data_IF_621829014151
#
_entry.id   IF_621829014151
#
_cell.length_a   1.000
_cell.length_b   1.000
_cell.length_c   1.000
_cell.angle_alpha   90.00
_cell.angle_beta   90.00
_cell.angle_gamma   90.00
#
_symmetry.space_group_name_H-M   'P 1'
#
loop_
_entity.id
_entity.type
_entity.pdbx_description
1 polymer ?
2 water ?
#
# COMPACT_ATOMS: atom_id res chain seq x y z
N UNK A 2 5.06 11.68 -27.39
CA UNK A 2 6.43 11.75 -26.90
C UNK A 2 6.62 13.01 -26.07
N UNK A 3 5.55 13.79 -25.94
CA UNK A 3 5.59 14.99 -25.12
C UNK A 3 5.92 14.67 -23.67
N UNK A 4 5.51 13.51 -23.18
CA UNK A 4 5.68 13.16 -21.78
C UNK A 4 7.07 12.61 -21.48
N UNK A 5 7.87 12.30 -22.50
CA UNK A 5 9.14 11.62 -22.28
C UNK A 5 10.32 12.58 -22.17
N UNK A 6 10.07 13.87 -22.24
CA UNK A 6 11.12 14.86 -22.15
C UNK A 6 11.57 15.02 -20.70
N UNK A 7 12.89 15.04 -20.50
CA UNK A 7 13.43 15.28 -19.17
C UNK A 7 12.84 16.55 -18.59
N UNK A 8 12.63 16.56 -17.27
CA UNK A 8 12.02 17.61 -16.46
C UNK A 8 10.47 17.59 -16.53
N UNK A 9 9.86 16.71 -17.34
CA UNK A 9 8.40 16.61 -17.45
C UNK A 9 7.89 15.60 -16.43
N UNK A 10 6.88 15.98 -15.66
CA UNK A 10 6.10 15.06 -14.83
C UNK A 10 4.65 15.20 -15.25
N UNK A 11 4.08 14.10 -15.72
CA UNK A 11 2.75 14.03 -16.29
C UNK A 11 1.86 13.17 -15.40
N UNK A 12 0.66 13.67 -15.10
CA UNK A 12 -0.38 12.87 -14.47
C UNK A 12 -1.52 12.61 -15.43
N UNK A 13 -2.03 11.38 -15.50
CA UNK A 13 -3.28 11.24 -16.24
C UNK A 13 -4.04 10.03 -15.76
N UNK A 14 -5.39 10.00 -15.99
CA UNK A 14 -6.18 8.76 -15.86
C UNK A 14 -6.95 8.40 -17.14
N UNK A 15 -7.63 7.24 -17.15
CA UNK A 15 -8.46 6.85 -18.27
C UNK A 15 -8.97 5.42 -18.25
N UNK A 16 -9.02 4.77 -19.41
CA UNK A 16 -9.30 3.34 -19.53
C UNK A 16 -8.87 2.84 -20.91
N UNK A 17 -7.81 2.03 -20.94
CA UNK A 17 -7.15 1.59 -22.16
C UNK A 17 -5.66 1.54 -21.93
N UNK A 18 -5.31 1.28 -20.67
CA UNK A 18 -3.98 1.60 -20.15
C UNK A 18 -2.94 0.56 -20.56
N UNK A 19 -3.27 -0.73 -20.43
CA UNK A 19 -2.30 -1.78 -20.67
C UNK A 19 -2.35 -2.35 -22.07
N UNK A 20 -3.47 -2.21 -22.78
CA UNK A 20 -3.54 -2.69 -24.14
C UNK A 20 -2.80 -1.78 -25.11
N UNK A 21 -2.69 -0.49 -24.80
CA UNK A 21 -2.22 0.48 -25.78
C UNK A 21 -1.27 1.51 -25.18
N UNK A 22 -1.66 2.15 -24.09
CA UNK A 22 -0.90 3.30 -23.58
C UNK A 22 0.46 2.86 -23.07
N UNK A 23 0.47 1.93 -22.10
CA UNK A 23 1.75 1.41 -21.60
C UNK A 23 2.62 0.81 -22.70
N UNK A 24 2.11 -0.03 -23.60
CA UNK A 24 2.97 -0.54 -24.68
C UNK A 24 3.52 0.54 -25.60
N UNK A 25 2.75 1.58 -25.89
CA UNK A 25 3.26 2.66 -26.72
C UNK A 25 4.39 3.40 -26.03
N UNK A 26 4.23 3.67 -24.74
CA UNK A 26 5.29 4.31 -23.97
C UNK A 26 6.55 3.44 -23.97
N UNK A 27 6.37 2.13 -23.73
CA UNK A 27 7.51 1.22 -23.69
C UNK A 27 8.18 1.12 -25.06
N UNK A 28 7.37 1.04 -26.12
CA UNK A 28 7.91 1.02 -27.47
C UNK A 28 8.77 2.24 -27.75
N UNK A 29 8.27 3.43 -27.39
CA UNK A 29 9.02 4.66 -27.62
C UNK A 29 10.28 4.69 -26.75
N UNK A 30 10.17 4.24 -25.50
CA UNK A 30 11.33 4.20 -24.61
C UNK A 30 12.44 3.32 -25.18
N UNK A 31 12.07 2.16 -25.72
CA UNK A 31 13.07 1.27 -26.31
C UNK A 31 13.69 1.90 -27.55
N UNK A 32 12.85 2.48 -28.41
CA UNK A 32 13.38 3.10 -29.63
C UNK A 32 14.33 4.24 -29.33
N UNK A 33 14.12 4.93 -28.21
CA UNK A 33 14.96 6.05 -27.82
C UNK A 33 16.06 5.65 -26.85
N UNK A 34 16.16 4.38 -26.50
CA UNK A 34 17.17 3.89 -25.56
C UNK A 34 17.00 4.55 -24.21
N UNK A 35 15.76 4.76 -23.81
CA UNK A 35 15.46 5.35 -22.51
C UNK A 35 15.46 4.26 -21.45
N UNK A 36 16.37 4.35 -20.49
CA UNK A 36 16.36 3.43 -19.36
C UNK A 36 15.12 3.71 -18.51
N UNK A 37 14.25 2.72 -18.37
CA UNK A 37 12.89 2.98 -17.89
C UNK A 37 12.52 2.07 -16.73
N UNK A 38 11.85 2.67 -15.73
CA UNK A 38 11.29 1.93 -14.61
C UNK A 38 9.78 2.02 -14.66
N UNK A 39 9.10 0.86 -14.76
CA UNK A 39 7.65 0.78 -14.69
C UNK A 39 7.28 0.22 -13.32
N UNK A 40 6.51 1.00 -12.54
CA UNK A 40 6.27 0.73 -11.13
C UNK A 40 4.81 0.40 -10.89
N UNK A 41 4.55 -0.79 -10.37
CA UNK A 41 3.20 -1.23 -10.06
C UNK A 41 2.98 -1.23 -8.55
N UNK A 42 1.76 -0.96 -8.09
CA UNK A 42 1.53 -0.89 -6.64
C UNK A 42 1.62 -2.25 -5.96
N UNK A 43 1.25 -3.32 -6.65
CA UNK A 43 1.10 -4.64 -6.07
C UNK A 43 1.71 -5.67 -7.00
N UNK A 44 1.95 -6.86 -6.45
CA UNK A 44 2.43 -7.95 -7.29
C UNK A 44 1.42 -8.32 -8.36
N UNK A 45 0.12 -8.21 -8.06
CA UNK A 45 -0.88 -8.53 -9.07
C UNK A 45 -0.77 -7.55 -10.23
N UNK A 46 -0.69 -6.25 -9.92
CA UNK A 46 -0.64 -5.30 -11.01
C UNK A 46 0.68 -5.39 -11.75
N UNK A 47 1.78 -5.71 -11.04
CA UNK A 47 3.05 -5.93 -11.74
C UNK A 47 2.94 -7.06 -12.74
N UNK A 48 2.27 -8.15 -12.34
CA UNK A 48 2.06 -9.27 -13.24
C UNK A 48 1.22 -8.86 -14.45
N UNK A 49 0.17 -8.07 -14.22
CA UNK A 49 -0.71 -7.71 -15.33
C UNK A 49 -0.01 -6.77 -16.30
N UNK A 50 0.82 -5.87 -15.76
CA UNK A 50 1.64 -5.02 -16.64
C UNK A 50 2.65 -5.85 -17.40
N UNK A 51 3.30 -6.79 -16.71
CA UNK A 51 4.29 -7.62 -17.41
C UNK A 51 3.65 -8.42 -18.54
N UNK A 52 2.43 -8.91 -18.33
CA UNK A 52 1.74 -9.64 -19.39
C UNK A 52 1.36 -8.71 -20.53
N UNK A 53 0.92 -7.49 -20.22
CA UNK A 53 0.62 -6.51 -21.25
C UNK A 53 1.84 -6.20 -22.10
N UNK A 54 3.05 -6.34 -21.54
CA UNK A 54 4.29 -5.99 -22.22
C UNK A 54 5.04 -7.20 -22.75
N UNK A 55 4.34 -8.32 -22.94
CA UNK A 55 4.99 -9.58 -23.32
C UNK A 55 5.73 -9.49 -24.66
N UNK A 56 5.36 -8.53 -25.52
CA UNK A 56 6.02 -8.42 -26.81
C UNK A 56 7.34 -7.65 -26.74
N UNK A 57 7.73 -7.15 -25.57
CA UNK A 57 8.94 -6.36 -25.47
C UNK A 57 9.93 -7.01 -24.50
N UNK A 58 11.23 -6.82 -24.71
CA UNK A 58 12.22 -7.30 -23.73
C UNK A 58 12.20 -6.48 -22.45
N UNK A 59 11.76 -7.09 -21.37
CA UNK A 59 11.68 -6.41 -20.08
C UNK A 59 12.40 -7.26 -19.05
N UNK A 60 12.89 -6.57 -18.03
CA UNK A 60 13.49 -7.15 -16.84
C UNK A 60 12.52 -6.97 -15.69
N UNK A 61 12.28 -8.03 -14.92
CA UNK A 61 11.48 -7.94 -13.71
C UNK A 61 12.41 -7.88 -12.51
N UNK A 62 12.18 -6.90 -11.63
CA UNK A 62 12.99 -6.73 -10.43
C UNK A 62 12.15 -6.94 -9.19
N UNK A 63 12.66 -7.74 -8.26
CA UNK A 63 12.15 -7.81 -6.90
C UNK A 63 13.16 -7.10 -6.02
N UNK A 64 12.93 -6.93 -4.71
CA UNK A 64 13.97 -6.32 -3.87
C UNK A 64 15.25 -7.13 -3.81
N UNK A 65 15.21 -8.43 -4.12
CA UNK A 65 16.37 -9.29 -3.98
C UNK A 65 16.91 -9.83 -5.30
N UNK A 66 16.08 -10.01 -6.33
CA UNK A 66 16.50 -10.73 -7.53
C UNK A 66 16.07 -9.98 -8.78
N UNK A 67 16.69 -10.35 -9.90
CA UNK A 67 16.33 -9.85 -11.21
C UNK A 67 16.03 -11.01 -12.13
N UNK A 68 15.03 -10.83 -12.98
CA UNK A 68 14.60 -11.83 -13.96
C UNK A 68 14.84 -11.24 -15.35
N UNK A 69 15.75 -11.83 -16.11
CA UNK A 69 16.01 -11.31 -17.44
C UNK A 69 16.36 -12.47 -18.36
N UNK A 70 16.41 -12.19 -19.65
CA UNK A 70 16.80 -13.17 -20.65
C UNK A 70 18.18 -12.94 -21.23
N UNK A 71 18.64 -11.70 -21.30
CA UNK A 71 19.92 -11.41 -21.94
C UNK A 71 20.82 -10.58 -21.03
N UNK A 72 20.21 -9.78 -20.16
CA UNK A 72 20.93 -8.77 -19.43
C UNK A 72 21.07 -7.44 -20.15
N UNK A 73 20.65 -7.36 -21.41
CA UNK A 73 20.68 -6.11 -22.17
C UNK A 73 19.36 -5.36 -22.13
N UNK A 74 18.37 -5.86 -21.40
CA UNK A 74 17.09 -5.16 -21.30
C UNK A 74 17.29 -3.78 -20.68
N UNK A 75 16.50 -2.80 -21.13
CA UNK A 75 16.54 -1.46 -20.56
C UNK A 75 15.21 -1.04 -19.94
N UNK A 76 14.17 -1.87 -20.03
CA UNK A 76 12.87 -1.60 -19.43
C UNK A 76 12.74 -2.53 -18.22
N UNK A 77 12.62 -1.96 -17.03
CA UNK A 77 12.43 -2.71 -15.79
C UNK A 77 11.00 -2.57 -15.28
N UNK A 78 10.42 -3.70 -14.86
CA UNK A 78 9.10 -3.72 -14.22
C UNK A 78 9.31 -4.15 -12.76
N UNK A 79 8.66 -3.44 -11.84
CA UNK A 79 8.79 -3.75 -10.42
C UNK A 79 7.63 -3.14 -9.66
N UNK A 80 7.51 -3.52 -8.38
CA UNK A 80 6.60 -2.85 -7.47
C UNK A 80 7.16 -1.51 -7.00
N UNK A 81 6.26 -0.57 -6.68
CA UNK A 81 6.69 0.71 -6.10
C UNK A 81 7.75 0.49 -5.03
N UNK A 82 7.47 -0.45 -4.12
CA UNK A 82 8.30 -0.62 -2.94
C UNK A 82 9.66 -1.21 -3.30
N UNK A 83 9.77 -1.84 -4.47
CA UNK A 83 11.04 -2.40 -4.87
C UNK A 83 12.05 -1.31 -5.22
N UNK A 84 11.57 -0.21 -5.84
CA UNK A 84 12.46 0.92 -6.11
C UNK A 84 12.98 1.49 -4.80
N UNK A 85 12.07 1.77 -3.87
CA UNK A 85 12.48 2.34 -2.59
C UNK A 85 13.43 1.41 -1.85
N UNK A 86 13.14 0.10 -1.89
CA UNK A 86 13.99 -0.85 -1.20
C UNK A 86 15.40 -0.86 -1.78
N UNK A 87 15.51 -0.85 -3.11
CA UNK A 87 16.85 -0.88 -3.72
C UNK A 87 17.57 0.45 -3.54
N UNK A 88 16.85 1.56 -3.40
CA UNK A 88 17.51 2.83 -3.13
C UNK A 88 18.12 2.88 -1.73
N UNK A 89 17.55 2.13 -0.78
CA UNK A 89 18.03 2.13 0.59
C UNK A 89 19.27 1.25 0.77
N UNK A 90 19.36 0.15 0.04
CA UNK A 90 20.53 -0.71 0.11
C UNK A 90 21.71 -0.03 -0.57
N UNK A 94 21.04 1.13 -8.15
CA UNK A 94 19.86 1.54 -8.90
C UNK A 94 20.25 2.33 -10.14
N UNK A 95 19.75 1.91 -11.29
CA UNK A 95 20.05 2.62 -12.54
C UNK A 95 19.59 4.07 -12.47
N UNK A 96 20.27 4.93 -13.23
CA UNK A 96 19.82 6.31 -13.37
C UNK A 96 18.77 6.33 -14.47
N UNK A 97 17.55 5.91 -14.10
CA UNK A 97 16.47 5.81 -15.06
C UNK A 97 16.17 7.15 -15.71
N UNK A 98 15.98 7.13 -17.03
CA UNK A 98 15.60 8.33 -17.76
C UNK A 98 14.10 8.58 -17.71
N UNK A 99 13.33 7.54 -17.39
CA UNK A 99 11.87 7.59 -17.45
C UNK A 99 11.32 6.72 -16.34
N UNK A 100 10.35 7.26 -15.60
CA UNK A 100 9.60 6.50 -14.60
C UNK A 100 8.14 6.52 -15.01
N UNK A 101 7.49 5.37 -14.94
CA UNK A 101 6.04 5.29 -15.10
C UNK A 101 5.50 4.64 -13.84
N UNK A 102 4.72 5.38 -13.06
CA UNK A 102 4.14 4.82 -11.84
C UNK A 102 2.66 4.59 -12.05
N UNK A 103 2.25 3.32 -12.01
CA UNK A 103 0.84 3.00 -12.09
C UNK A 103 0.22 3.06 -10.70
N UNK A 104 -1.06 3.46 -10.67
CA UNK A 104 -1.80 3.66 -9.42
C UNK A 104 -1.01 4.51 -8.44
N UNK A 105 -0.63 5.69 -8.91
CA UNK A 105 0.25 6.60 -8.19
C UNK A 105 -0.43 7.29 -7.00
N UNK A 106 -1.64 6.92 -6.60
CA UNK A 106 -2.24 7.45 -5.40
C UNK A 106 -1.91 6.62 -4.16
N UNK A 107 -1.29 5.44 -4.33
CA UNK A 107 -1.01 4.52 -3.23
C UNK A 107 -0.28 5.24 -2.10
N UNK A 108 -0.81 5.18 -0.88
CA UNK A 108 -0.17 5.86 0.24
C UNK A 108 0.61 4.91 1.14
N UNK A 109 0.99 3.74 0.63
CA UNK A 109 2.02 2.96 1.30
C UNK A 109 3.27 3.83 1.47
N UNK A 110 3.96 3.78 2.62
CA UNK A 110 5.14 4.65 2.81
C UNK A 110 6.17 4.55 1.68
N UNK A 111 6.43 3.33 1.19
CA UNK A 111 7.40 3.17 0.12
C UNK A 111 6.94 3.79 -1.18
N UNK A 112 5.62 3.86 -1.40
CA UNK A 112 5.09 4.50 -2.61
C UNK A 112 5.22 6.01 -2.52
N UNK A 113 4.85 6.57 -1.38
CA UNK A 113 5.03 8.00 -1.15
C UNK A 113 6.49 8.37 -1.32
N UNK A 114 7.38 7.60 -0.70
CA UNK A 114 8.80 7.91 -0.84
C UNK A 114 9.25 7.79 -2.29
N UNK A 115 8.76 6.77 -3.00
CA UNK A 115 9.13 6.61 -4.40
C UNK A 115 8.71 7.83 -5.22
N UNK A 116 7.50 8.36 -4.97
CA UNK A 116 7.09 9.55 -5.70
C UNK A 116 7.96 10.75 -5.37
N UNK A 117 8.42 10.84 -4.12
CA UNK A 117 9.32 11.92 -3.76
C UNK A 117 10.65 11.83 -4.48
N UNK A 118 11.24 10.63 -4.49
CA UNK A 118 12.48 10.39 -5.22
C UNK A 118 12.31 10.72 -6.70
N UNK A 119 11.25 10.18 -7.31
CA UNK A 119 11.03 10.36 -8.74
C UNK A 119 10.79 11.83 -9.05
N UNK A 120 9.89 12.46 -8.28
CA UNK A 120 9.62 13.89 -8.45
C UNK A 120 10.91 14.71 -8.38
N UNK A 121 11.80 14.35 -7.46
CA UNK A 121 13.04 15.09 -7.29
C UNK A 121 13.97 14.88 -8.48
N UNK A 122 14.07 13.64 -8.98
CA UNK A 122 14.88 13.38 -10.16
C UNK A 122 14.36 14.16 -11.37
N UNK A 123 13.05 14.30 -11.48
CA UNK A 123 12.47 15.07 -12.59
C UNK A 123 12.81 16.55 -12.44
N UNK A 124 12.61 17.09 -11.23
CA UNK A 124 12.91 18.51 -10.99
C UNK A 124 14.39 18.82 -11.18
N UNK A 125 15.27 17.85 -10.93
CA UNK A 125 16.68 18.04 -11.19
C UNK A 125 17.03 17.90 -12.67
N UNK A 126 16.05 17.58 -13.51
CA UNK A 126 16.30 17.41 -14.93
C UNK A 126 16.99 16.11 -15.29
N UNK A 127 16.92 15.11 -14.43
CA UNK A 127 17.58 13.84 -14.70
C UNK A 127 16.66 12.80 -15.31
N UNK A 128 15.35 13.07 -15.34
CA UNK A 128 14.39 12.06 -15.76
C UNK A 128 13.08 12.74 -16.14
N UNK A 129 12.24 11.98 -16.82
CA UNK A 129 10.83 12.30 -17.00
C UNK A 129 10.01 11.29 -16.22
N UNK A 130 8.80 11.68 -15.82
CA UNK A 130 7.96 10.73 -15.10
C UNK A 130 6.50 10.87 -15.51
N UNK A 131 5.79 9.74 -15.44
CA UNK A 131 4.36 9.66 -15.73
C UNK A 131 3.72 8.99 -14.53
N UNK A 132 2.80 9.68 -13.88
CA UNK A 132 2.04 9.15 -12.77
C UNK A 132 0.64 8.83 -13.28
N UNK A 133 0.21 7.59 -13.16
CA UNK A 133 -1.09 7.20 -13.69
C UNK A 133 -2.02 6.93 -12.51
N UNK A 134 -3.12 7.69 -12.43
CA UNK A 134 -4.10 7.43 -11.38
C UNK A 134 -5.36 8.23 -11.65
N UNK A 135 -6.50 7.64 -11.29
CA UNK A 135 -7.76 8.37 -11.36
C UNK A 135 -7.94 9.36 -10.23
N UNK A 136 -7.13 9.28 -9.17
CA UNK A 136 -7.22 10.21 -8.04
C UNK A 136 -5.83 10.73 -7.72
N UNK A 137 -5.35 11.71 -8.48
CA UNK A 137 -4.02 12.28 -8.26
C UNK A 137 -3.85 12.76 -6.83
N UNK A 138 -2.69 12.53 -6.24
CA UNK A 138 -2.38 13.13 -4.93
C UNK A 138 -2.73 14.60 -4.95
N UNK A 139 -3.48 15.02 -3.95
CA UNK A 139 -3.94 16.39 -3.85
C UNK A 139 -5.42 16.56 -4.16
N UNK A 140 -6.05 15.60 -4.85
CA UNK A 140 -7.44 15.77 -5.24
C UNK A 140 -8.38 15.25 -4.15
N UNK A 141 -9.64 15.71 -4.19
CA UNK A 141 -10.58 15.58 -3.08
C UNK A 141 -12.03 15.36 -3.51
N UNK A 142 -12.25 14.78 -4.69
CA UNK A 142 -13.59 14.65 -5.24
C UNK A 142 -14.13 13.23 -5.09
N UNK A 143 -15.04 12.96 -4.15
CA UNK A 143 -15.46 11.57 -3.89
C UNK A 143 -16.43 11.01 -4.92
N UNK A 144 -17.04 11.83 -5.77
CA UNK A 144 -18.02 11.35 -6.76
C UNK A 144 -17.60 11.79 -8.16
N UNK A 145 -16.45 11.33 -8.64
CA UNK A 145 -15.97 11.79 -9.95
C UNK A 145 -16.82 11.22 -11.08
N UNK A 146 -16.56 11.75 -12.27
CA UNK A 146 -17.23 11.24 -13.46
C UNK A 146 -16.85 9.78 -13.69
N UNK A 147 -17.68 9.10 -14.48
CA UNK A 147 -17.45 7.69 -14.75
C UNK A 147 -17.94 7.37 -16.16
N UNK A 148 -17.52 6.21 -16.66
CA UNK A 148 -17.92 5.80 -18.00
C UNK A 148 -19.41 5.58 -18.14
N UNK A 149 -20.06 5.15 -17.05
CA UNK A 149 -21.49 4.98 -17.00
C UNK A 149 -21.98 5.63 -15.73
N UNK A 150 -23.15 6.27 -15.74
CA UNK A 150 -23.64 6.91 -14.53
C UNK A 150 -23.76 5.92 -13.38
N UNK A 151 -23.37 6.38 -12.20
CA UNK A 151 -23.45 5.58 -10.98
C UNK A 151 -24.61 6.08 -10.15
N UNK A 152 -25.39 5.16 -9.60
CA UNK A 152 -26.45 5.50 -8.68
C UNK A 152 -25.84 5.54 -7.28
N UNK A 153 -25.73 6.74 -6.71
CA UNK A 153 -25.13 6.91 -5.38
C UNK A 153 -26.24 6.92 -4.34
N UNK A 154 -26.15 6.02 -3.37
CA UNK A 154 -27.21 5.82 -2.37
C UNK A 154 -26.58 5.88 -0.99
N UNK A 155 -26.94 6.88 -0.20
CA UNK A 155 -26.46 6.99 1.18
C UNK A 155 -27.44 6.29 2.10
N UNK A 156 -26.98 5.24 2.79
CA UNK A 156 -27.86 4.52 3.71
C UNK A 156 -27.02 3.69 4.66
N UNK A 157 -27.68 3.14 5.69
CA UNK A 157 -26.97 2.41 6.72
C UNK A 157 -26.36 1.12 6.15
N UNK A 158 -25.15 0.83 6.58
CA UNK A 158 -24.37 -0.31 6.13
C UNK A 158 -24.01 -1.14 7.35
N UNK A 159 -24.18 -2.47 7.32
CA UNK A 159 -23.81 -3.29 8.48
C UNK A 159 -22.33 -3.20 8.79
N UNK A 160 -22.00 -3.24 10.08
CA UNK A 160 -20.61 -3.35 10.51
C UNK A 160 -20.35 -4.65 11.26
N UNK A 161 -21.27 -5.60 11.15
CA UNK A 161 -21.23 -6.88 11.82
C UNK A 161 -22.34 -7.72 11.22
N UNK A 162 -22.42 -8.98 11.63
CA UNK A 162 -23.51 -9.83 11.14
C UNK A 162 -24.86 -9.22 11.49
N UNK A 163 -25.86 -9.52 10.66
CA UNK A 163 -27.22 -9.08 10.92
C UNK A 163 -28.14 -10.29 10.81
N UNK A 164 -29.27 -10.23 11.52
CA UNK A 164 -30.22 -11.33 11.51
C UNK A 164 -31.58 -10.89 10.97
N UNK A 165 -31.64 -9.72 10.36
CA UNK A 165 -32.89 -9.10 9.94
C UNK A 165 -32.53 -7.87 9.13
N UNK A 166 -33.50 -7.40 8.35
CA UNK A 166 -33.30 -6.19 7.60
C UNK A 166 -32.27 -6.34 6.49
N UNK A 167 -31.81 -5.20 5.99
CA UNK A 167 -30.84 -5.14 4.90
C UNK A 167 -31.24 -6.04 3.74
N UNK A 168 -32.56 -6.15 3.50
CA UNK A 168 -33.02 -6.98 2.39
C UNK A 168 -32.37 -6.56 1.08
N UNK A 169 -32.08 -5.27 0.93
CA UNK A 169 -31.49 -4.78 -0.32
C UNK A 169 -30.14 -5.41 -0.59
N UNK A 170 -29.41 -5.82 0.46
CA UNK A 170 -28.08 -6.40 0.28
C UNK A 170 -28.20 -7.80 -0.32
N UNK A 171 -29.04 -8.63 0.28
CA UNK A 171 -29.11 -10.04 -0.11
C UNK A 171 -30.13 -10.34 -1.20
N UNK A 172 -31.09 -9.45 -1.47
CA UNK A 172 -32.05 -9.72 -2.54
C UNK A 172 -31.49 -9.41 -3.94
N UNK A 173 -30.42 -8.62 -4.00
CA UNK A 173 -29.79 -8.21 -5.26
C UNK A 173 -29.11 -9.40 -5.93
N UNK A 174 -29.18 -9.47 -7.27
CA UNK A 174 -28.55 -10.64 -7.92
C UNK A 174 -27.31 -10.31 -8.76
N UNK A 175 -26.76 -9.13 -8.68
CA UNK A 175 -25.50 -8.84 -9.33
C UNK A 175 -24.31 -9.19 -8.45
N UNK A 176 -23.16 -8.63 -8.81
CA UNK A 176 -21.93 -8.83 -8.05
C UNK A 176 -21.61 -7.56 -7.27
N UNK A 177 -21.22 -7.74 -6.02
CA UNK A 177 -21.01 -6.62 -5.10
C UNK A 177 -19.59 -6.66 -4.56
N UNK A 178 -18.94 -5.51 -4.54
CA UNK A 178 -17.65 -5.32 -3.87
C UNK A 178 -17.90 -4.49 -2.61
N UNK A 179 -17.54 -5.03 -1.45
CA UNK A 179 -17.89 -4.42 -0.17
C UNK A 179 -16.61 -4.10 0.58
N UNK A 180 -16.33 -2.82 0.78
CA UNK A 180 -15.10 -2.37 1.42
C UNK A 180 -15.31 -2.26 2.92
N UNK A 181 -14.43 -2.90 3.69
CA UNK A 181 -14.51 -2.90 5.14
C UNK A 181 -13.21 -2.35 5.71
N UNK A 182 -13.24 -1.84 6.96
CA UNK A 182 -12.02 -1.31 7.59
C UNK A 182 -11.09 -2.36 8.17
N UNK A 183 -11.57 -3.58 8.43
CA UNK A 183 -10.72 -4.57 9.07
C UNK A 183 -11.05 -5.96 8.55
N UNK A 184 -10.05 -6.84 8.57
CA UNK A 184 -10.26 -8.21 8.14
C UNK A 184 -11.26 -8.91 9.06
N UNK A 185 -11.20 -8.61 10.36
CA UNK A 185 -12.11 -9.26 11.30
C UNK A 185 -13.56 -8.90 11.00
N UNK A 186 -13.84 -7.61 10.79
CA UNK A 186 -15.20 -7.23 10.43
C UNK A 186 -15.62 -7.88 9.11
N UNK A 187 -14.71 -7.89 8.12
CA UNK A 187 -15.02 -8.52 6.85
C UNK A 187 -15.40 -9.97 7.00
N UNK A 188 -14.72 -10.69 7.91
CA UNK A 188 -15.00 -12.11 8.08
C UNK A 188 -16.36 -12.32 8.71
N UNK A 189 -16.71 -11.48 9.70
CA UNK A 189 -18.05 -11.59 10.29
C UNK A 189 -19.14 -11.37 9.26
N UNK A 190 -18.93 -10.40 8.36
CA UNK A 190 -19.89 -10.14 7.29
C UNK A 190 -19.88 -11.27 6.28
N UNK A 191 -18.70 -11.77 5.93
CA UNK A 191 -18.61 -12.82 4.92
C UNK A 191 -19.29 -14.09 5.40
N UNK A 192 -19.14 -14.43 6.67
CA UNK A 192 -19.82 -15.62 7.20
C UNK A 192 -21.32 -15.44 7.18
N UNK A 193 -21.80 -14.25 7.58
CA UNK A 193 -23.22 -13.95 7.51
C UNK A 193 -23.75 -14.13 6.08
N UNK A 194 -23.08 -13.55 5.11
CA UNK A 194 -23.51 -13.67 3.72
C UNK A 194 -23.43 -15.11 3.23
N UNK A 195 -22.38 -15.84 3.64
CA UNK A 195 -22.25 -17.23 3.23
C UNK A 195 -23.39 -18.08 3.78
N UNK A 196 -23.78 -17.87 5.04
CA UNK A 196 -24.92 -18.61 5.57
C UNK A 196 -26.23 -18.19 4.93
N UNK A 197 -26.28 -17.05 4.25
CA UNK A 197 -27.43 -16.64 3.47
C UNK A 197 -27.38 -17.17 2.03
N UNK A 198 -26.45 -18.07 1.73
CA UNK A 198 -26.37 -18.68 0.42
C UNK A 198 -25.54 -17.92 -0.60
N UNK A 199 -24.73 -16.96 -0.16
CA UNK A 199 -23.87 -16.21 -1.06
C UNK A 199 -22.50 -16.85 -1.17
N UNK A 200 -21.88 -16.69 -2.34
CA UNK A 200 -20.50 -17.10 -2.56
C UNK A 200 -19.62 -15.88 -2.34
N UNK A 201 -18.72 -15.94 -1.37
CA UNK A 201 -17.97 -14.76 -0.92
C UNK A 201 -16.46 -15.02 -1.02
N UNK A 202 -15.74 -14.02 -1.53
CA UNK A 202 -14.28 -14.01 -1.55
C UNK A 202 -13.82 -12.88 -0.65
N UNK A 203 -12.85 -13.15 0.22
CA UNK A 203 -12.33 -12.12 1.13
C UNK A 203 -10.94 -11.71 0.66
N UNK A 204 -10.74 -10.41 0.44
CA UNK A 204 -9.48 -9.86 -0.05
C UNK A 204 -8.86 -8.94 0.99
N UNK A 205 -7.57 -9.11 1.22
CA UNK A 205 -6.79 -8.26 2.09
C UNK A 205 -5.35 -8.42 1.65
N UNK A 206 -4.45 -7.65 2.27
CA UNK A 206 -3.07 -7.65 1.79
C UNK A 206 -2.43 -9.03 1.82
N UNK A 207 -2.76 -9.83 2.83
CA UNK A 207 -2.13 -11.15 2.90
C UNK A 207 -2.78 -12.16 1.96
N UNK A 208 -4.09 -12.05 1.73
CA UNK A 208 -4.79 -13.02 0.88
C UNK A 208 -4.81 -12.64 -0.58
N UNK A 209 -4.39 -11.42 -0.93
CA UNK A 209 -4.70 -10.86 -2.25
C UNK A 209 -4.14 -11.72 -3.39
N UNK A 210 -2.88 -12.12 -3.28
CA UNK A 210 -2.24 -12.84 -4.39
C UNK A 210 -2.92 -14.17 -4.70
N UNK A 211 -3.46 -14.85 -3.68
CA UNK A 211 -4.13 -16.11 -3.91
C UNK A 211 -5.62 -15.96 -4.21
N UNK A 212 -6.27 -14.96 -3.62
CA UNK A 212 -7.73 -14.84 -3.74
C UNK A 212 -8.19 -13.92 -4.85
N UNK A 213 -7.50 -12.80 -5.09
CA UNK A 213 -7.93 -11.94 -6.21
C UNK A 213 -7.98 -12.70 -7.53
N UNK A 214 -7.04 -13.57 -7.89
CA UNK A 214 -7.18 -14.33 -9.14
C UNK A 214 -8.45 -15.16 -9.21
N UNK A 215 -9.02 -15.57 -8.07
CA UNK A 215 -10.28 -16.30 -8.09
C UNK A 215 -11.44 -15.43 -8.55
N UNK A 216 -11.34 -14.10 -8.43
CA UNK A 216 -12.41 -13.23 -8.92
C UNK A 216 -12.57 -13.30 -10.42
N UNK A 217 -11.50 -13.64 -11.14
CA UNK A 217 -11.59 -13.69 -12.60
C UNK A 217 -12.43 -14.86 -13.08
N UNK A 218 -12.57 -15.91 -12.27
CA UNK A 218 -13.48 -17.00 -12.64
C UNK A 218 -14.93 -16.53 -12.67
N UNK A 219 -15.24 -15.40 -12.06
CA UNK A 219 -16.59 -14.92 -11.97
C UNK A 219 -17.51 -15.71 -11.05
N UNK A 220 -16.98 -16.71 -10.35
CA UNK A 220 -17.82 -17.58 -9.53
C UNK A 220 -17.91 -17.00 -8.11
N UNK A 221 -18.58 -15.86 -8.02
CA UNK A 221 -18.73 -15.21 -6.72
C UNK A 221 -19.90 -14.24 -6.77
N UNK A 222 -20.42 -13.94 -5.58
CA UNK A 222 -21.49 -12.96 -5.41
C UNK A 222 -21.01 -11.70 -4.73
N UNK A 223 -20.15 -11.85 -3.72
CA UNK A 223 -19.58 -10.73 -2.99
C UNK A 223 -18.08 -10.88 -2.91
N UNK A 224 -17.38 -9.76 -3.05
CA UNK A 224 -16.01 -9.61 -2.60
C UNK A 224 -16.04 -8.70 -1.38
N UNK A 225 -15.51 -9.20 -0.27
CA UNK A 225 -15.36 -8.40 0.95
C UNK A 225 -13.90 -8.05 1.02
N UNK A 226 -13.58 -6.77 0.96
CA UNK A 226 -12.19 -6.39 0.76
C UNK A 226 -11.81 -5.23 1.66
N UNK A 227 -10.55 -5.22 2.07
CA UNK A 227 -9.97 -4.02 2.65
C UNK A 227 -9.57 -3.05 1.55
N UNK A 228 -8.94 -1.94 1.97
CA UNK A 228 -8.60 -0.88 1.06
C UNK A 228 -7.55 -1.26 0.04
N UNK A 229 -6.92 -2.44 0.17
CA UNK A 229 -5.96 -2.85 -0.85
C UNK A 229 -6.57 -2.90 -2.24
N UNK A 230 -7.89 -3.08 -2.34
CA UNK A 230 -8.53 -3.11 -3.66
C UNK A 230 -8.72 -1.72 -4.26
N UNK A 231 -8.30 -0.66 -3.56
CA UNK A 231 -8.25 0.68 -4.17
C UNK A 231 -7.09 0.83 -5.15
N UNK A 232 -6.20 -0.17 -5.24
CA UNK A 232 -4.99 -0.08 -6.06
C UNK A 232 -5.02 -0.98 -7.29
N UNK A 233 -5.96 -0.75 -8.19
CA UNK A 233 -5.94 -1.38 -9.49
C UNK A 233 -6.76 -2.64 -9.65
N UNK A 234 -7.50 -3.05 -8.62
CA UNK A 234 -8.33 -4.24 -8.72
C UNK A 234 -9.50 -4.01 -9.68
N UNK A 235 -9.71 -4.97 -10.58
CA UNK A 235 -10.74 -4.89 -11.62
C UNK A 235 -11.72 -6.02 -11.38
N UNK A 236 -12.98 -5.70 -11.07
CA UNK A 236 -13.89 -6.73 -10.61
C UNK A 236 -14.99 -7.14 -11.58
N UNK A 237 -15.38 -6.30 -12.52
CA UNK A 237 -16.54 -6.69 -13.32
C UNK A 237 -17.77 -6.85 -12.46
N UNK A 238 -17.92 -5.98 -11.47
CA UNK A 238 -19.03 -5.99 -10.55
C UNK A 238 -20.03 -4.90 -10.94
N UNK A 239 -21.17 -4.89 -10.25
CA UNK A 239 -22.16 -3.86 -10.54
C UNK A 239 -22.55 -3.04 -9.32
N UNK A 240 -22.06 -3.39 -8.14
CA UNK A 240 -22.43 -2.66 -6.94
C UNK A 240 -21.23 -2.59 -6.01
N UNK A 241 -21.08 -1.44 -5.35
CA UNK A 241 -20.13 -1.28 -4.27
C UNK A 241 -20.88 -0.89 -3.01
N UNK A 242 -20.47 -1.49 -1.90
CA UNK A 242 -20.97 -1.14 -0.57
C UNK A 242 -19.78 -0.63 0.23
N UNK A 243 -19.93 0.51 0.89
CA UNK A 243 -18.77 1.20 1.45
C UNK A 243 -19.18 2.01 2.67
N UNK A 244 -18.80 1.54 3.87
CA UNK A 244 -19.04 2.35 5.05
C UNK A 244 -18.00 3.47 5.21
N UNK A 245 -17.07 3.59 4.25
CA UNK A 245 -16.12 4.72 4.20
C UNK A 245 -15.23 4.78 5.44
N UNK A 246 -14.82 3.61 5.94
CA UNK A 246 -13.96 3.53 7.11
C UNK A 246 -12.65 2.82 6.78
N UNK A 247 -11.63 3.14 7.56
CA UNK A 247 -10.37 2.42 7.51
C UNK A 247 -9.82 2.34 8.92
N UNK A 248 -8.82 1.49 9.11
CA UNK A 248 -8.06 1.41 10.34
C UNK A 248 -6.60 1.60 9.95
N UNK A 249 -5.98 2.64 10.49
CA UNK A 249 -4.64 2.98 10.04
C UNK A 249 -3.73 3.31 11.21
N UNK A 250 -2.44 3.01 11.10
CA UNK A 250 -1.52 3.33 12.19
C UNK A 250 -1.34 4.82 12.37
N UNK A 251 -1.19 5.22 13.64
CA UNK A 251 -0.96 6.61 14.04
C UNK A 251 0.27 6.63 14.93
N UNK A 252 1.20 7.53 14.65
CA UNK A 252 2.36 7.72 15.52
C UNK A 252 1.97 8.67 16.65
N UNK A 253 2.13 8.21 17.88
CA UNK A 253 1.95 9.01 19.08
C UNK A 253 3.32 9.50 19.51
N UNK A 254 3.57 10.80 19.42
CA UNK A 254 4.92 11.30 19.70
C UNK A 254 5.18 11.51 21.18
N UNK A 255 4.20 11.28 22.06
CA UNK A 255 4.41 11.52 23.48
C UNK A 255 5.32 10.46 24.08
N UNK A 256 6.20 10.89 24.98
CA UNK A 256 7.04 9.97 25.74
C UNK A 256 8.03 9.24 24.86
N UNK A 257 8.17 7.93 25.13
CA UNK A 257 8.94 7.05 24.25
C UNK A 257 8.47 7.10 22.81
N UNK A 258 7.23 7.49 22.58
CA UNK A 258 6.64 7.32 21.26
C UNK A 258 6.04 5.94 21.11
N UNK A 259 5.01 5.86 20.26
CA UNK A 259 4.36 4.60 19.98
C UNK A 259 3.57 4.71 18.68
N UNK A 260 3.17 3.56 18.16
CA UNK A 260 2.25 3.50 17.03
C UNK A 260 1.07 2.67 17.46
N UNK A 261 -0.13 3.22 17.28
CA UNK A 261 -1.35 2.47 17.56
C UNK A 261 -2.23 2.47 16.32
N UNK A 262 -3.07 1.45 16.23
CA UNK A 262 -4.03 1.33 15.14
C UNK A 262 -5.32 1.98 15.60
N UNK A 263 -5.67 3.12 14.99
CA UNK A 263 -6.85 3.85 15.39
C UNK A 263 -8.05 3.27 14.68
N UNK A 264 -9.09 2.90 15.47
CA UNK A 264 -10.25 2.18 15.00
C UNK A 264 -10.94 2.87 13.85
N UNK A 265 -12.08 2.32 13.37
CA UNK A 265 -12.63 2.82 12.10
C UNK A 265 -12.77 4.33 12.10
N UNK A 266 -12.01 4.97 11.23
CA UNK A 266 -12.05 6.42 11.02
C UNK A 266 -12.40 6.67 9.59
N UNK A 267 -12.92 7.85 9.25
CA UNK A 267 -13.30 8.14 7.87
C UNK A 267 -12.11 8.09 6.93
N UNK A 268 -12.38 7.66 5.71
CA UNK A 268 -11.38 7.62 4.64
C UNK A 268 -11.34 8.99 3.97
N UNK A 269 -10.29 9.23 3.18
CA UNK A 269 -10.20 10.44 2.37
C UNK A 269 -11.18 10.39 1.21
N UNK A 270 -11.44 11.56 0.61
CA UNK A 270 -12.31 11.61 -0.56
C UNK A 270 -11.71 10.83 -1.73
N UNK A 271 -10.39 10.92 -1.91
CA UNK A 271 -9.77 10.14 -2.98
C UNK A 271 -9.97 8.64 -2.78
N UNK A 272 -9.84 8.15 -1.54
CA UNK A 272 -10.09 6.74 -1.28
C UNK A 272 -11.54 6.39 -1.59
N UNK A 273 -12.46 7.25 -1.18
CA UNK A 273 -13.86 6.99 -1.46
C UNK A 273 -14.12 6.94 -2.95
N UNK A 274 -13.48 7.84 -3.71
CA UNK A 274 -13.62 7.82 -5.17
C UNK A 274 -13.04 6.54 -5.77
N UNK A 275 -11.96 6.03 -5.20
CA UNK A 275 -11.38 4.77 -5.70
C UNK A 275 -12.26 3.58 -5.34
N UNK A 276 -12.90 3.62 -4.16
CA UNK A 276 -13.80 2.52 -3.81
C UNK A 276 -15.04 2.53 -4.70
N UNK A 277 -15.66 3.70 -4.83
CA UNK A 277 -16.75 3.87 -5.77
C UNK A 277 -16.33 3.51 -7.18
N UNK A 278 -15.10 3.86 -7.55
CA UNK A 278 -14.58 3.66 -8.90
C UNK A 278 -14.36 2.22 -9.30
N UNK A 279 -14.61 1.25 -8.40
CA UNK A 279 -14.63 -0.13 -8.86
C UNK A 279 -15.76 -0.38 -9.84
N UNK A 280 -16.81 0.45 -9.82
CA UNK A 280 -17.95 0.25 -10.72
C UNK A 280 -18.18 1.48 -11.59
N UNK A 281 -19.22 1.46 -12.42
CA UNK A 281 -19.43 2.54 -13.38
C UNK A 281 -18.44 2.58 -14.52
N UNK A 282 -17.79 1.46 -14.79
CA UNK A 282 -16.64 1.45 -15.69
C UNK A 282 -16.98 1.18 -17.14
N UNK A 283 -18.24 0.85 -17.45
CA UNK A 283 -18.60 0.40 -18.79
C UNK A 283 -19.87 1.10 -19.24
N UNK A 284 -19.78 1.81 -20.37
CA UNK A 284 -20.98 2.42 -20.95
C UNK A 284 -22.13 1.43 -21.11
N UNK A 285 -21.83 0.16 -21.41
CA UNK A 285 -22.91 -0.78 -21.73
C UNK A 285 -23.38 -1.54 -20.50
N UNK A 286 -22.92 -1.14 -19.32
CA UNK A 286 -23.44 -1.70 -18.07
C UNK A 286 -23.99 -0.55 -17.24
N UNK A 287 -25.29 -0.30 -17.32
CA UNK A 287 -25.87 0.83 -16.63
C UNK A 287 -26.49 0.36 -15.33
N UNK A 288 -26.74 1.31 -14.44
CA UNK A 288 -27.36 0.98 -13.18
C UNK A 288 -26.41 0.53 -12.10
N UNK A 289 -25.10 0.65 -12.30
CA UNK A 289 -24.17 0.35 -11.22
C UNK A 289 -24.47 1.27 -10.04
N UNK A 290 -24.30 0.74 -8.83
CA UNK A 290 -24.70 1.45 -7.62
C UNK A 290 -23.55 1.53 -6.66
N UNK A 291 -23.49 2.64 -5.92
CA UNK A 291 -22.53 2.86 -4.84
C UNK A 291 -23.34 3.17 -3.59
N UNK A 292 -23.41 2.22 -2.67
CA UNK A 292 -24.14 2.40 -1.41
C UNK A 292 -23.11 2.72 -0.35
N UNK A 293 -23.27 3.85 0.33
CA UNK A 293 -22.27 4.31 1.27
C UNK A 293 -22.91 4.95 2.49
N UNK A 294 -22.10 5.07 3.56
CA UNK A 294 -22.48 5.88 4.69
C UNK A 294 -21.24 6.57 5.20
N UNK A 295 -21.43 7.65 5.91
CA UNK A 295 -20.32 8.30 6.56
C UNK A 295 -19.68 9.39 5.73
N UNK A 296 -18.96 10.28 6.39
CA UNK A 296 -18.27 11.37 5.71
C UNK A 296 -16.91 10.88 5.20
N UNK A 297 -16.28 11.73 4.40
CA UNK A 297 -14.86 11.58 4.14
C UNK A 297 -14.10 12.65 4.90
N UNK A 298 -12.80 12.45 5.06
CA UNK A 298 -12.00 13.40 5.82
C UNK A 298 -10.63 13.54 5.21
N UNK A 299 -10.15 14.78 5.12
CA UNK A 299 -8.82 15.07 4.61
C UNK A 299 -7.82 15.36 5.72
N UNK A 300 -8.21 15.15 6.99
CA UNK A 300 -7.26 15.29 8.10
C UNK A 300 -6.44 14.02 8.24
N UNK A 301 -5.82 13.57 7.16
CA UNK A 301 -5.04 12.33 7.19
C UNK A 301 -3.56 12.59 7.50
N UNK A 302 -3.24 13.81 7.95
CA UNK A 302 -1.88 14.13 8.34
C UNK A 302 -1.41 13.27 9.50
N UNK A 303 -2.33 12.78 10.33
CA UNK A 303 -1.93 12.01 11.49
C UNK A 303 -1.66 10.54 11.18
N UNK A 304 -2.00 10.07 9.99
CA UNK A 304 -1.67 8.70 9.61
C UNK A 304 -0.16 8.53 9.50
N UNK A 305 0.33 7.38 9.96
CA UNK A 305 1.77 7.17 10.10
C UNK A 305 2.50 7.13 8.76
N UNK A 306 1.80 6.82 7.66
CA UNK A 306 2.55 6.62 6.42
C UNK A 306 3.25 7.89 5.93
N UNK A 307 2.79 9.08 6.33
CA UNK A 307 3.46 10.28 5.84
C UNK A 307 4.84 10.44 6.47
N UNK A 308 4.90 10.35 7.80
CA UNK A 308 6.19 10.43 8.48
C UNK A 308 7.08 9.25 8.09
N UNK A 309 6.49 8.07 7.93
CA UNK A 309 7.31 6.91 7.54
C UNK A 309 7.90 7.09 6.15
N UNK A 310 7.16 7.71 5.23
CA UNK A 310 7.72 8.00 3.91
C UNK A 310 8.89 8.96 4.01
N UNK A 311 8.77 9.95 4.90
CA UNK A 311 9.84 10.92 5.07
C UNK A 311 11.07 10.28 5.71
N UNK A 312 10.86 9.35 6.65
CA UNK A 312 11.97 8.62 7.23
C UNK A 312 12.71 7.86 6.14
N UNK A 313 11.97 7.18 5.26
CA UNK A 313 12.63 6.46 4.16
C UNK A 313 13.41 7.43 3.27
N UNK A 314 12.76 8.52 2.87
CA UNK A 314 13.38 9.44 1.91
C UNK A 314 14.62 10.11 2.49
N UNK A 315 14.55 10.48 3.78
CA UNK A 315 15.71 11.08 4.44
C UNK A 315 16.91 10.13 4.49
N UNK A 316 16.72 8.85 4.23
CA UNK A 316 17.80 7.89 4.31
C UNK A 316 18.20 7.34 2.95
N UNK A 317 17.82 8.04 1.88
CA UNK A 317 18.23 7.74 0.52
C UNK A 317 19.16 8.86 0.05
N UNK A 318 20.35 8.49 -0.40
CA UNK A 318 21.32 9.47 -0.86
C UNK A 318 21.04 9.87 -2.29
N UNK A 319 21.29 11.15 -2.60
CA UNK A 319 21.15 11.74 -3.92
C UNK A 319 22.52 12.09 -4.49
N UNK A 320 22.67 12.09 -5.82
CA UNK A 320 23.95 12.46 -6.41
C UNK A 320 24.46 13.83 -5.98
N UNK A 321 23.57 14.79 -5.79
CA UNK A 321 23.96 16.15 -5.40
C UNK A 321 24.37 16.25 -3.94
N UNK A 322 24.28 15.15 -3.18
CA UNK A 322 24.65 15.18 -1.77
C UNK A 322 23.58 15.69 -0.84
N UNK A 323 22.37 15.91 -1.35
CA UNK A 323 21.27 16.38 -0.54
C UNK A 323 20.26 15.24 -0.38
N UNK A 324 19.03 15.59 -0.07
CA UNK A 324 17.97 14.60 0.12
C UNK A 324 16.79 14.97 -0.75
N UNK A 325 16.00 13.97 -1.13
CA UNK A 325 14.83 14.25 -1.93
C UNK A 325 13.71 14.79 -1.05
N UNK A 326 12.80 15.53 -1.68
CA UNK A 326 11.59 16.01 -1.04
C UNK A 326 10.42 15.15 -1.49
N UNK A 327 9.35 15.15 -0.69
CA UNK A 327 8.13 14.50 -1.15
C UNK A 327 7.63 15.17 -2.42
N UNK A 328 6.85 14.40 -3.19
CA UNK A 328 6.13 14.96 -4.33
C UNK A 328 5.29 16.15 -3.90
N UNK A 329 5.32 17.20 -4.72
CA UNK A 329 4.84 18.53 -4.32
C UNK A 329 3.48 18.54 -3.61
N UNK A 330 2.41 17.94 -4.14
CA UNK A 330 1.12 17.97 -3.43
C UNK A 330 1.13 17.25 -2.08
N UNK A 331 2.13 16.41 -1.81
CA UNK A 331 2.18 15.65 -0.57
C UNK A 331 3.08 16.28 0.48
N UNK A 332 3.83 17.33 0.13
CA UNK A 332 4.75 17.92 1.08
C UNK A 332 4.05 18.48 2.30
N UNK A 333 2.80 18.93 2.14
CA UNK A 333 2.08 19.52 3.27
C UNK A 333 1.64 18.49 4.30
N UNK A 334 1.76 17.19 4.00
CA UNK A 334 1.36 16.15 4.92
C UNK A 334 2.37 15.91 6.05
N UNK A 335 3.58 16.43 5.93
CA UNK A 335 4.66 16.21 6.90
C UNK A 335 5.24 17.56 7.31
N UNK A 336 5.60 17.69 8.57
CA UNK A 336 5.99 18.97 9.16
C UNK A 336 7.44 18.98 9.64
N UNK A 337 8.30 18.16 9.06
CA UNK A 337 9.68 18.06 9.49
C UNK A 337 10.61 18.68 8.46
N UNK A 338 11.81 19.04 8.91
CA UNK A 338 12.82 19.62 8.04
C UNK A 338 13.54 18.51 7.30
N UNK A 339 13.81 18.73 6.01
CA UNK A 339 14.45 17.71 5.18
C UNK A 339 15.75 17.26 5.82
N UNK A 340 15.94 15.95 5.92
CA UNK A 340 17.14 15.38 6.53
C UNK A 340 17.01 15.06 8.01
N UNK A 341 15.92 15.45 8.66
CA UNK A 341 15.78 15.28 10.10
C UNK A 341 15.92 13.83 10.53
N UNK A 342 15.44 12.88 9.73
CA UNK A 342 15.48 11.47 10.11
C UNK A 342 16.67 10.72 9.54
N UNK A 343 17.66 11.42 9.01
CA UNK A 343 18.80 10.72 8.42
C UNK A 343 19.62 10.07 9.53
N UNK A 344 19.88 8.78 9.36
CA UNK A 344 20.62 8.01 10.35
C UNK A 344 22.10 7.99 10.03
N UNK A 345 22.90 7.88 11.09
CA UNK A 345 24.34 7.74 10.93
C UNK A 345 24.67 6.36 10.35
N UNK A 346 25.95 6.13 10.11
CA UNK A 346 26.36 5.07 9.19
C UNK A 346 25.92 3.71 9.68
N UNK A 347 26.35 3.33 10.88
CA UNK A 347 25.99 2.00 11.38
C UNK A 347 24.52 1.89 11.68
N UNK A 348 23.90 2.97 12.17
CA UNK A 348 22.46 2.96 12.43
C UNK A 348 21.69 2.67 11.14
N UNK A 349 22.06 3.36 10.06
CA UNK A 349 21.37 3.17 8.80
C UNK A 349 21.48 1.73 8.31
N UNK A 350 22.65 1.11 8.48
CA UNK A 350 22.80 -0.31 8.11
C UNK A 350 21.80 -1.19 8.84
N UNK A 351 21.63 -0.97 10.15
CA UNK A 351 20.66 -1.76 10.89
C UNK A 351 19.23 -1.41 10.48
N UNK A 352 18.95 -0.13 10.26
CA UNK A 352 17.65 0.31 9.73
C UNK A 352 17.22 -0.52 8.52
N UNK A 353 18.08 -0.58 7.51
CA UNK A 353 17.78 -1.29 6.28
C UNK A 353 17.56 -2.77 6.56
N UNK A 354 18.30 -3.33 7.52
CA UNK A 354 18.12 -4.75 7.83
C UNK A 354 16.79 -5.01 8.52
N UNK A 355 16.41 -4.14 9.46
CA UNK A 355 15.10 -4.29 10.09
C UNK A 355 13.98 -4.25 9.05
N UNK A 356 14.11 -3.36 8.06
CA UNK A 356 13.09 -3.25 7.03
C UNK A 356 13.08 -4.48 6.11
N UNK A 357 14.25 -4.88 5.62
CA UNK A 357 14.28 -5.89 4.57
C UNK A 357 14.20 -7.30 5.12
N UNK A 358 15.12 -7.65 6.03
CA UNK A 358 15.13 -9.00 6.58
C UNK A 358 14.15 -9.13 7.74
N UNK A 359 14.09 -8.11 8.60
CA UNK A 359 13.18 -8.15 9.74
C UNK A 359 11.74 -7.96 9.37
N UNK A 360 11.46 -7.35 8.22
CA UNK A 360 10.10 -7.03 7.79
C UNK A 360 9.34 -6.24 8.86
N UNK A 361 10.05 -5.33 9.55
CA UNK A 361 9.41 -4.51 10.58
C UNK A 361 8.87 -3.22 9.99
N UNK A 362 7.89 -2.59 10.65
CA UNK A 362 7.37 -1.32 10.14
C UNK A 362 8.45 -0.25 10.15
N UNK A 363 8.26 0.77 9.30
CA UNK A 363 9.28 1.79 9.14
C UNK A 363 9.55 2.51 10.47
N UNK A 364 8.48 2.91 11.17
CA UNK A 364 8.68 3.70 12.37
C UNK A 364 9.49 2.92 13.41
N UNK A 365 9.11 1.66 13.64
CA UNK A 365 9.83 0.84 14.61
C UNK A 365 11.26 0.59 14.17
N UNK A 366 11.48 0.30 12.89
CA UNK A 366 12.86 0.10 12.41
C UNK A 366 13.71 1.35 12.64
N UNK A 367 13.12 2.52 12.46
CA UNK A 367 13.84 3.77 12.70
C UNK A 367 14.16 3.94 14.18
N UNK A 368 13.17 3.73 15.06
CA UNK A 368 13.41 3.86 16.49
C UNK A 368 14.52 2.91 16.94
N UNK A 369 14.45 1.66 16.49
CA UNK A 369 15.49 0.69 16.82
C UNK A 369 16.85 1.16 16.33
N UNK A 370 16.94 1.50 15.04
CA UNK A 370 18.22 1.87 14.46
C UNK A 370 18.80 3.10 15.16
N UNK A 371 17.94 4.10 15.41
CA UNK A 371 18.40 5.34 16.00
C UNK A 371 18.96 5.13 17.39
N UNK A 372 18.37 4.19 18.15
CA UNK A 372 18.84 3.85 19.49
C UNK A 372 20.08 2.97 19.48
N UNK A 373 20.64 2.67 18.31
CA UNK A 373 21.84 1.87 18.23
C UNK A 373 21.64 0.38 18.38
N UNK A 374 20.42 -0.10 18.19
CA UNK A 374 20.17 -1.55 18.29
C UNK A 374 20.73 -2.23 17.06
N UNK A 375 21.53 -3.27 17.28
CA UNK A 375 22.03 -4.10 16.20
C UNK A 375 20.94 -5.06 15.74
N UNK A 376 20.91 -5.31 14.43
CA UNK A 376 19.83 -6.13 13.87
C UNK A 376 19.69 -7.46 14.62
N UNK A 377 20.81 -8.07 14.99
CA UNK A 377 20.74 -9.41 15.58
C UNK A 377 20.49 -9.39 17.08
N UNK A 378 20.46 -8.22 17.71
CA UNK A 378 20.31 -8.10 19.16
C UNK A 378 18.81 -8.00 19.49
N UNK A 379 18.24 -9.07 20.05
CA UNK A 379 16.80 -9.10 20.28
C UNK A 379 16.43 -8.74 21.71
N UNK A 380 17.36 -8.20 22.49
CA UNK A 380 17.03 -7.79 23.86
C UNK A 380 15.85 -6.83 23.89
N UNK A 381 15.70 -5.97 22.86
CA UNK A 381 14.65 -4.96 22.85
C UNK A 381 13.25 -5.56 22.87
N UNK A 382 13.09 -6.80 22.41
CA UNK A 382 11.80 -7.46 22.42
C UNK A 382 11.32 -7.80 23.82
N UNK A 383 12.21 -7.74 24.80
CA UNK A 383 11.91 -8.23 26.13
C UNK A 383 12.27 -7.25 27.22
N UNK A 384 12.86 -6.10 26.90
CA UNK A 384 13.32 -5.17 27.92
C UNK A 384 12.50 -3.89 27.98
N UNK A 385 11.33 -3.87 27.36
CA UNK A 385 10.42 -2.76 27.51
C UNK A 385 9.75 -2.77 28.86
N UNK A 386 9.06 -1.67 29.17
CA UNK A 386 8.31 -1.59 30.43
C UNK A 386 7.14 -2.54 30.42
N UNK A 387 6.65 -2.87 31.62
CA UNK A 387 5.57 -3.84 31.74
C UNK A 387 4.31 -3.40 31.01
N UNK A 388 4.10 -2.09 30.82
CA UNK A 388 2.95 -1.63 30.03
C UNK A 388 3.00 -2.10 28.59
N UNK A 389 4.16 -2.50 28.11
CA UNK A 389 4.31 -2.96 26.74
C UNK A 389 4.16 -4.46 26.59
N UNK A 390 3.72 -5.15 27.65
CA UNK A 390 3.50 -6.59 27.59
C UNK A 390 2.51 -6.93 26.49
N UNK A 391 2.88 -7.88 25.64
CA UNK A 391 2.00 -8.37 24.60
C UNK A 391 1.12 -9.47 25.16
N UNK A 392 -0.19 -9.34 24.96
CA UNK A 392 -1.16 -10.31 25.45
C UNK A 392 -1.66 -11.18 24.31
N UNK A 393 -1.85 -12.46 24.61
CA UNK A 393 -2.52 -13.40 23.73
C UNK A 393 -3.53 -14.15 24.57
N UNK A 394 -4.81 -14.10 24.18
CA UNK A 394 -5.89 -14.66 24.99
C UNK A 394 -5.85 -14.13 26.41
N UNK A 395 -5.59 -12.83 26.54
CA UNK A 395 -5.50 -12.12 27.81
C UNK A 395 -4.40 -12.66 28.73
N UNK A 396 -3.46 -13.44 28.18
CA UNK A 396 -2.31 -13.89 28.93
C UNK A 396 -1.05 -13.30 28.32
N UNK A 397 -0.08 -12.87 29.14
CA UNK A 397 1.19 -12.39 28.58
C UNK A 397 1.85 -13.46 27.74
N UNK A 398 2.37 -13.04 26.58
CA UNK A 398 3.12 -13.94 25.72
C UNK A 398 4.48 -14.21 26.35
N UNK A 399 4.79 -15.49 26.55
CA UNK A 399 6.08 -15.90 27.09
C UNK A 399 6.82 -16.71 26.02
N UNK A 400 8.09 -16.39 25.82
CA UNK A 400 8.88 -16.96 24.74
C UNK A 400 10.23 -17.46 25.24
N UNK A 401 10.73 -18.51 24.60
CA UNK A 401 12.10 -18.94 24.80
C UNK A 401 13.01 -18.10 23.91
N UNK A 402 13.95 -17.38 24.51
CA UNK A 402 14.83 -16.54 23.73
C UNK A 402 16.02 -17.32 23.20
N UNK A 403 16.72 -16.71 22.24
CA UNK A 403 17.93 -17.32 21.69
C UNK A 403 19.01 -17.46 22.75
N UNK A 404 18.94 -16.69 23.83
CA UNK A 404 19.89 -16.81 24.93
C UNK A 404 19.50 -17.90 25.92
N UNK A 405 18.36 -18.56 25.72
CA UNK A 405 17.96 -19.67 26.57
C UNK A 405 17.02 -19.31 27.70
N UNK A 406 16.68 -18.05 27.87
CA UNK A 406 15.81 -17.63 28.96
C UNK A 406 14.37 -17.57 28.46
N UNK A 407 13.43 -17.89 29.35
CA UNK A 407 12.01 -17.73 29.06
C UNK A 407 11.56 -16.36 29.58
N UNK A 408 11.06 -15.53 28.67
CA UNK A 408 10.79 -14.13 29.01
C UNK A 408 9.44 -13.69 28.45
N UNK A 409 8.83 -12.74 29.13
CA UNK A 409 7.58 -12.14 28.65
C UNK A 409 7.90 -11.16 27.51
N UNK A 410 7.13 -11.26 26.44
CA UNK A 410 7.30 -10.39 25.28
C UNK A 410 6.90 -8.96 25.66
N UNK A 411 7.88 -8.06 25.66
CA UNK A 411 7.68 -6.69 26.14
C UNK A 411 8.58 -5.78 25.33
N UNK A 412 8.15 -5.38 24.13
CA UNK A 412 9.03 -4.58 23.27
C UNK A 412 9.31 -3.22 23.85
N UNK A 413 10.52 -2.71 23.58
CA UNK A 413 10.92 -1.39 24.07
C UNK A 413 9.98 -0.28 23.60
N UNK A 414 9.41 -0.43 22.42
CA UNK A 414 8.42 0.49 21.88
C UNK A 414 7.21 -0.30 21.42
N UNK A 415 6.02 0.27 21.62
CA UNK A 415 4.79 -0.36 21.16
C UNK A 415 4.51 0.08 19.73
N UNK A 416 4.42 -0.88 18.82
CA UNK A 416 3.92 -0.63 17.48
C UNK A 416 2.83 -1.66 17.25
N UNK A 417 1.57 -1.20 17.23
CA UNK A 417 0.42 -2.09 17.19
C UNK A 417 0.34 -2.96 15.95
N UNK A 418 1.14 -2.66 14.92
CA UNK A 418 1.14 -3.49 13.73
C UNK A 418 1.80 -4.84 13.97
N UNK A 419 2.59 -4.96 15.04
CA UNK A 419 3.25 -6.22 15.38
C UNK A 419 2.28 -7.27 15.92
N UNK A 420 1.08 -6.85 16.32
CA UNK A 420 0.09 -7.80 16.85
C UNK A 420 -1.29 -7.49 16.30
N UNK A 421 -1.34 -6.89 15.11
CA UNK A 421 -2.62 -6.52 14.50
C UNK A 421 -3.48 -7.74 14.24
N UNK A 422 -2.86 -8.88 13.96
CA UNK A 422 -3.60 -10.12 13.75
C UNK A 422 -2.71 -11.29 14.16
N UNK A 423 -3.25 -12.50 14.04
CA UNK A 423 -2.52 -13.68 14.47
C UNK A 423 -1.25 -13.88 13.67
N UNK A 424 -1.29 -13.59 12.36
CA UNK A 424 -0.11 -13.78 11.52
C UNK A 424 0.97 -12.75 11.85
N UNK A 425 0.58 -11.50 12.07
CA UNK A 425 1.55 -10.49 12.49
C UNK A 425 2.20 -10.88 13.81
N UNK A 426 1.40 -11.29 14.79
CA UNK A 426 1.98 -11.66 16.09
C UNK A 426 2.93 -12.84 15.95
N UNK A 427 2.57 -13.82 15.12
CA UNK A 427 3.44 -14.98 14.95
C UNK A 427 4.77 -14.58 14.34
N UNK A 428 4.73 -13.71 13.33
CA UNK A 428 5.96 -13.20 12.74
C UNK A 428 6.80 -12.44 13.76
N UNK A 429 6.14 -11.63 14.60
CA UNK A 429 6.89 -10.91 15.64
C UNK A 429 7.46 -11.86 16.67
N UNK A 430 6.68 -12.88 17.08
CA UNK A 430 7.23 -13.87 18.00
C UNK A 430 8.45 -14.55 17.39
N UNK A 431 8.39 -14.90 16.10
CA UNK A 431 9.54 -15.51 15.46
C UNK A 431 10.75 -14.58 15.47
N UNK A 432 10.52 -13.29 15.24
CA UNK A 432 11.63 -12.34 15.27
C UNK A 432 12.20 -12.22 16.67
N UNK A 433 11.33 -12.12 17.67
CA UNK A 433 11.79 -12.01 19.05
C UNK A 433 12.64 -13.20 19.46
N UNK A 434 12.32 -14.39 18.95
CA UNK A 434 13.09 -15.60 19.25
C UNK A 434 14.33 -15.76 18.39
N UNK A 435 14.65 -14.80 17.53
CA UNK A 435 15.87 -14.88 16.74
C UNK A 435 15.77 -15.72 15.50
N UNK A 436 14.56 -15.98 15.00
CA UNK A 436 14.39 -16.89 13.88
C UNK A 436 14.67 -16.26 12.52
N UNK A 437 14.94 -14.96 12.46
CA UNK A 437 15.33 -14.34 11.20
C UNK A 437 16.08 -13.04 11.49
#
# INVERSE_FOLDING_TARGET
MLRKRQLTVLDLHPGSGKTRKVLPQIVKTAIDRRLRTAILAPTRVVAAEIAEALKEYPIRYLTPAVKREHTGTEIIDVMCHATLTSRLLTPQRVPNYNLFVMDEAHFTDPASIAARGYISTKVELGEAAAIFMTATPPGTRDPFPDSNSPIVDVEEQIPDRAWNSGYEWITDYTGKTVWFVPSVKMGNEIAVCLTKAGKKVIQLNRKSFDSEYPKCKTGEWDFVITTDISEMGANFGASRVIDSRKCIKPVIIEDGEGSVQLNGPVPITAASAAQRRGRIGRSYVQVGDEYHFSGPTSEDDHDFAHWKEAKILLDNINLPNGLVAQLYEPEREKVFSIDGEYRLRTEQRKNFVEFLRTGDLPVWLSYKLAEAGVAYHDRKWCFDGPSINTVLEDNNPVELWTKSGEKKILRPRWRDGRLWADHQALKSFKDFACGKR
#
